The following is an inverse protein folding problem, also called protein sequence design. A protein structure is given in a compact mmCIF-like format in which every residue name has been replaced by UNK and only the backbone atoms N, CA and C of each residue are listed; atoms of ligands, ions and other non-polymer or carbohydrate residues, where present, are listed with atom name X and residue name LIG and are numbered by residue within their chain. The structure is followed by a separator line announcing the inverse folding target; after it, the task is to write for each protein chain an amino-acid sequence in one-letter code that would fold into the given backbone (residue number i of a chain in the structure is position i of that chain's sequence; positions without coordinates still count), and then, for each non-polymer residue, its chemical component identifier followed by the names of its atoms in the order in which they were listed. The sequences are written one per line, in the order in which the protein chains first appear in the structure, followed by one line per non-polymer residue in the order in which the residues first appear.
data_IF_532439739303
#
_entry.id   IF_532439739303
#
_cell.length_a   1.000
_cell.length_b   1.000
_cell.length_c   1.000
_cell.angle_alpha   90.00
_cell.angle_beta   90.00
_cell.angle_gamma   90.00
#
_symmetry.space_group_name_H-M   'P 1'
#
loop_
_entity.id
_entity.type
_entity.pdbx_description
1 polymer ?
#
# COMPACT_ATOMS: atom_id res chain seq x y z
N UNK A 1 -13.55 9.20 -21.46
CA UNK A 1 -12.36 9.60 -20.80
C UNK A 1 -12.49 10.49 -20.01
N UNK A 2 -12.46 10.32 -18.55
CA UNK A 2 -13.09 11.81 -17.61
C UNK A 2 -11.81 12.64 -17.62
N UNK A 3 -10.56 12.42 -17.50
CA UNK A 3 -9.51 13.47 -17.28
C UNK A 3 -8.71 13.88 -18.38
N UNK A 4 -9.23 13.48 -19.54
CA UNK A 4 -8.75 13.74 -20.85
C UNK A 4 -8.79 15.41 -20.94
N UNK A 5 -9.67 15.84 -20.66
CA UNK A 5 -10.36 17.38 -20.69
C UNK A 5 -9.13 18.19 -19.80
N UNK A 6 -9.16 17.79 -19.22
CA UNK A 6 -8.31 18.40 -17.80
C UNK A 6 -6.79 18.43 -17.99
N UNK A 7 -6.45 16.99 -18.31
CA UNK A 7 -4.91 16.82 -18.84
C UNK A 7 -4.63 17.54 -20.35
N UNK A 8 -5.40 17.29 -21.47
CA UNK A 8 -4.84 18.53 -22.64
C UNK A 8 -3.90 17.49 -23.00
N UNK A 9 -3.07 18.59 -23.86
CA UNK A 9 -1.54 17.71 -24.25
C UNK A 9 -0.52 18.06 -23.73
N UNK A 10 -0.99 18.11 -22.33
CA UNK A 10 0.51 17.46 -21.56
C UNK A 10 0.70 16.17 -20.86
N UNK A 11 2.32 15.96 -20.76
CA UNK A 11 2.44 14.68 -20.46
C UNK A 11 2.02 14.99 -18.95
N UNK A 12 1.39 12.88 -18.28
CA UNK A 12 1.75 12.80 -17.09
C UNK A 12 1.46 11.55 -16.40
N UNK A 13 1.75 11.43 -15.31
CA UNK A 13 1.60 9.98 -14.25
C UNK A 13 0.63 9.38 -14.20
N UNK A 14 0.01 8.44 -14.19
CA UNK A 14 -0.80 7.60 -14.25
C UNK A 14 -0.43 6.45 -12.89
N UNK A 15 -1.35 6.52 -12.12
CA UNK A 15 -0.56 6.06 -11.02
C UNK A 15 -2.16 5.43 -10.42
N UNK A 16 -1.98 4.00 -10.14
CA UNK A 16 -2.95 2.98 -9.64
C UNK A 16 -2.72 3.23 -8.07
N UNK A 17 -3.93 3.52 -7.43
CA UNK A 17 -4.43 4.60 -6.45
C UNK A 17 -3.86 3.17 -5.11
N UNK A 18 -3.78 1.60 -5.73
CA UNK A 18 -3.85 0.33 -4.74
C UNK A 18 -2.10 -0.03 -4.48
N UNK A 19 -1.21 0.59 -5.42
CA UNK A 19 0.08 0.82 -5.61
C UNK A 19 0.79 1.66 -4.72
N UNK A 20 1.75 0.68 -3.92
CA UNK A 20 2.86 0.76 -3.10
C UNK A 20 4.27 0.77 -3.63
N UNK A 21 4.90 2.08 -3.53
CA UNK A 21 6.39 2.06 -4.37
C UNK A 21 7.15 2.25 -3.74
N UNK A 22 8.33 1.90 -3.05
CA UNK A 22 9.01 2.28 -2.08
C UNK A 22 10.36 3.17 -2.91
N UNK A 23 10.59 4.29 -2.50
CA UNK A 23 11.45 5.46 -2.73
C UNK A 23 10.98 6.03 -4.52
N UNK A 24 9.57 6.33 -4.25
CA UNK A 24 8.60 6.69 -4.78
C UNK A 24 8.83 7.08 -6.49
N UNK A 25 9.01 8.21 -7.51
CA UNK A 25 8.85 7.52 -9.09
C UNK A 25 9.60 8.95 -9.60
N UNK A 26 10.47 9.74 -8.59
CA UNK A 26 10.83 11.02 -8.68
C UNK A 26 12.23 10.86 -9.72
N UNK A 27 12.61 9.95 -10.30
CA UNK A 27 13.94 9.50 -10.89
C UNK A 27 12.97 9.56 -12.66
N UNK A 28 12.37 8.20 -12.47
CA UNK A 28 11.14 8.04 -13.46
C UNK A 28 10.58 9.04 -14.39
N UNK A 29 10.21 9.96 -13.59
CA UNK A 29 10.12 11.14 -13.80
C UNK A 29 10.82 12.03 -14.83
N UNK A 30 12.09 12.09 -14.09
CA UNK A 30 13.53 13.09 -14.77
C UNK A 30 13.25 12.34 -16.07
N UNK A 31 13.78 10.93 -15.79
CA UNK A 31 14.06 10.10 -17.57
C UNK A 31 12.90 10.24 -18.33
N UNK A 32 11.70 10.51 -17.94
CA UNK A 32 10.82 10.46 -18.93
C UNK A 32 11.20 11.52 -19.90
N UNK A 33 10.77 12.71 -19.01
CA UNK A 33 10.87 14.06 -19.20
C UNK A 33 12.32 13.90 -20.23
N UNK A 34 13.15 14.08 -20.15
CA UNK A 34 14.76 13.83 -20.83
C UNK A 34 14.68 12.78 -21.32
N UNK A 35 13.65 11.79 -22.03
CA UNK A 35 13.82 10.64 -22.65
C UNK A 35 13.49 11.63 -24.50
N UNK A 36 12.89 10.80 -25.37
CA UNK A 36 12.20 10.43 -26.73
C UNK A 36 11.20 9.65 -26.42
N UNK A 37 10.48 9.22 -25.40
CA UNK A 37 9.79 8.06 -25.15
C UNK A 37 8.25 8.86 -25.20
N UNK A 38 7.51 8.08 -25.59
CA UNK A 38 6.16 8.00 -25.66
C UNK A 38 5.17 7.92 -24.32
N UNK A 39 5.65 6.76 -23.90
CA UNK A 39 5.30 6.30 -22.92
C UNK A 39 6.13 5.86 -22.36
N UNK A 40 6.56 5.59 -20.75
CA UNK A 40 7.51 4.73 -19.93
C UNK A 40 6.64 3.95 -18.62
N UNK A 41 6.42 2.41 -18.66
CA UNK A 41 6.48 1.71 -17.61
C UNK A 41 7.25 1.55 -16.93
N UNK A 42 6.91 1.02 -15.34
CA UNK A 42 7.69 0.53 -14.30
C UNK A 42 7.27 -1.04 -14.66
N UNK A 43 8.32 -1.87 -13.84
CA UNK A 43 8.84 -3.44 -14.19
C UNK A 43 9.09 -4.00 -13.25
N UNK A 44 8.66 -5.09 -12.40
CA UNK A 44 9.18 -5.64 -11.23
C UNK A 44 9.30 -7.27 -11.52
N UNK A 45 10.31 -8.07 -11.15
CA UNK A 45 10.14 -8.95 -11.36
C UNK A 45 9.08 -9.96 -10.41
N UNK A 46 8.26 -11.06 -10.69
CA UNK A 46 7.62 -11.66 -9.59
C UNK A 46 7.23 -12.95 -9.68
N UNK A 47 6.94 -13.63 -8.62
CA UNK A 47 6.71 -14.97 -8.81
C UNK A 47 5.51 -15.73 -9.57
N UNK A 48 4.51 -15.22 -9.35
CA UNK A 48 3.09 -15.41 -9.98
C UNK A 48 3.05 -14.14 -10.94
N UNK A 49 3.25 -14.25 -12.14
CA UNK A 49 3.26 -13.05 -13.15
C UNK A 49 1.33 -12.97 -13.89
N UNK A 50 1.39 -14.61 -13.93
CA UNK A 50 0.09 -14.69 -14.09
C UNK A 50 -1.59 -13.69 -13.26
N UNK A 51 -1.30 -13.25 -12.78
CA UNK A 51 -2.11 -12.37 -11.43
C UNK A 51 -2.24 -10.89 -12.35
N UNK A 52 -0.94 -10.49 -12.76
CA UNK A 52 -0.79 -9.13 -13.35
C UNK A 52 -0.47 -8.75 -15.07
N UNK A 53 -0.54 -7.64 -15.23
CA UNK A 53 -0.41 -6.98 -16.73
C UNK A 53 1.83 -7.82 -17.12
N UNK A 54 1.83 -8.85 -17.83
CA UNK A 54 3.22 -8.82 -18.33
C UNK A 54 3.66 -8.33 -19.52
N UNK A 55 4.68 -7.96 -19.33
CA UNK A 55 6.33 -7.29 -20.21
C UNK A 55 6.67 -8.32 -20.94
N UNK A 56 7.10 -7.86 -22.27
CA UNK A 56 8.01 -9.15 -22.62
C UNK A 56 9.15 -8.06 -23.08
N UNK A 57 10.58 -8.47 -22.98
CA UNK A 57 11.42 -7.03 -23.21
C UNK A 57 12.24 -7.49 -24.46
N UNK A 58 12.71 -7.43 -25.40
CA UNK A 58 13.48 -7.89 -26.35
C UNK A 58 15.47 -7.74 -25.26
N UNK A 59 16.42 -7.95 -26.49
CA UNK A 59 17.85 -8.05 -25.91
C UNK A 59 18.44 -6.73 -25.92
N UNK A 60 18.00 -5.79 -26.29
CA UNK A 60 17.99 -4.23 -26.43
C UNK A 60 17.21 -3.78 -24.72
N UNK A 61 16.63 -4.65 -24.14
CA UNK A 61 15.50 -4.15 -23.21
C UNK A 61 14.39 -3.19 -23.74
N UNK A 62 13.65 -3.27 -24.75
CA UNK A 62 12.23 -2.45 -25.18
C UNK A 62 11.07 -3.56 -25.12
N UNK A 63 10.50 -2.82 -25.03
CA UNK A 63 8.89 -3.39 -24.92
C UNK A 63 8.43 -3.84 -26.36
N UNK A 64 8.32 -5.35 -26.32
CA UNK A 64 7.89 -6.01 -27.39
C UNK A 64 6.65 -6.28 -27.44
N UNK A 65 6.19 -6.59 -26.17
CA UNK A 65 4.44 -7.31 -26.23
C UNK A 65 3.93 -6.91 -24.63
N UNK A 66 3.06 -6.89 -24.53
CA UNK A 66 2.30 -6.75 -23.33
C UNK A 66 1.21 -7.41 -23.28
N UNK A 67 0.62 -8.24 -22.02
CA UNK A 67 -0.41 -9.22 -22.05
C UNK A 67 -1.13 -9.14 -20.51
N UNK A 68 -2.02 -8.67 -20.60
CA UNK A 68 -3.49 -8.58 -19.75
C UNK A 68 -3.35 -10.37 -18.71
N UNK A 69 -3.12 -10.23 -17.65
CA UNK A 69 -3.80 -11.47 -16.91
C UNK A 69 -3.42 -12.78 -17.78
N UNK A 70 -1.74 -13.07 -18.12
CA UNK A 70 -1.83 -14.57 -18.99
C UNK A 70 -2.03 -15.55 -18.43
N UNK A 71 -2.81 -16.66 -19.39
CA UNK A 71 -2.76 -17.59 -18.33
C UNK A 71 -0.95 -18.37 -18.83
N UNK A 72 -0.11 -18.20 -19.89
CA UNK A 72 1.21 -18.68 -19.62
C UNK A 72 1.62 -17.43 -19.78
N UNK A 73 2.54 -16.59 -19.18
CA UNK A 73 2.98 -15.55 -18.98
C UNK A 73 4.33 -15.55 -19.94
N UNK A 74 4.60 -14.38 -20.69
CA UNK A 74 5.86 -14.47 -21.63
C UNK A 74 7.21 -14.15 -20.87
N UNK A 75 7.00 -13.66 -20.09
CA UNK A 75 8.44 -13.36 -18.77
C UNK A 75 7.85 -13.09 -17.26
N UNK A 76 8.40 -13.12 -15.99
CA UNK A 76 8.13 -12.70 -15.18
C UNK A 76 8.25 -11.60 -14.42
N UNK A 77 8.12 -10.81 -15.82
CA UNK A 77 8.41 -9.03 -15.42
C UNK A 77 6.53 -8.27 -15.56
N UNK A 78 6.27 -8.44 -14.15
CA UNK A 78 4.94 -7.34 -13.94
C UNK A 78 5.00 -5.79 -13.85
N UNK A 79 4.04 -5.21 -14.29
CA UNK A 79 3.51 -4.03 -14.70
C UNK A 79 3.25 -3.60 -13.18
N UNK A 80 4.18 -2.12 -12.37
CA UNK A 80 3.98 -2.00 -10.95
C UNK A 80 2.78 -1.26 -11.09
N UNK A 81 2.10 -0.74 -12.06
CA UNK A 81 0.59 -0.35 -11.78
C UNK A 81 1.13 1.83 -11.85
N UNK A 82 2.34 1.85 -12.00
CA UNK A 82 2.77 3.42 -12.75
C UNK A 82 2.94 3.12 -13.97
N UNK A 83 2.69 4.39 -14.85
CA UNK A 83 2.65 4.87 -15.80
C UNK A 83 3.07 6.18 -16.54
N UNK A 84 4.25 6.79 -16.94
CA UNK A 84 4.12 7.93 -17.70
C UNK A 84 3.43 7.77 -19.12
N UNK A 85 2.74 8.93 -19.72
CA UNK A 85 2.47 9.22 -21.05
C UNK A 85 2.38 10.51 -21.40
N UNK A 86 2.45 10.24 -22.60
CA UNK A 86 2.26 11.80 -23.47
C UNK A 86 0.67 11.70 -23.70
N UNK A 87 0.09 12.28 -24.11
CA UNK A 87 -1.16 12.36 -24.80
C UNK A 87 -1.59 11.10 -25.42
N UNK A 88 -1.21 10.78 -26.22
CA UNK A 88 -1.49 9.50 -27.43
C UNK A 88 -2.14 8.29 -26.83
N UNK A 89 -1.67 8.22 -25.57
CA UNK A 89 -2.59 6.93 -25.23
C UNK A 89 -4.01 7.16 -24.67
N UNK A 90 -4.63 8.66 -25.18
CA UNK A 90 -6.24 8.86 -24.98
C UNK A 90 -6.88 8.17 -26.52
N UNK A 91 -5.49 8.07 -27.71
CA UNK A 91 -6.01 7.13 -28.88
C UNK A 91 -5.90 6.11 -28.78
N UNK A 92 -4.84 5.52 -28.18
CA UNK A 92 -4.52 4.07 -27.95
C UNK A 92 -6.36 3.67 -27.27
N UNK A 93 -6.56 4.10 -25.96
CA UNK A 93 -7.70 3.83 -25.40
C UNK A 93 -8.88 3.80 -25.69
N UNK A 94 -9.34 4.74 -26.87
CA UNK A 94 -10.10 4.27 -27.76
C UNK A 94 -10.52 3.59 -28.98
N UNK A 95 -9.07 3.04 -28.97
CA UNK A 95 -8.94 1.82 -30.26
C UNK A 95 -8.86 0.48 -29.46
N UNK A 96 -8.41 0.12 -29.06
CA UNK A 96 -8.87 -0.89 -28.03
C UNK A 96 -10.61 -1.56 -27.94
N UNK A 97 -10.08 -2.92 -27.94
CA UNK A 97 -11.52 -3.25 -27.27
C UNK A 97 -11.87 -3.81 -25.73
N UNK A 98 -12.96 -3.69 -25.24
CA UNK A 98 -13.04 -4.58 -23.77
C UNK A 98 -12.54 -6.21 -24.17
N UNK A 99 -11.97 -6.43 -22.90
CA UNK A 99 -11.13 -7.75 -22.52
C UNK A 99 -12.37 -8.86 -22.12
N UNK A 100 -11.70 -10.04 -22.19
CA UNK A 100 -12.62 -10.91 -21.38
C UNK A 100 -13.30 -10.84 -20.25
N UNK A 101 -12.87 -9.49 -19.70
CA UNK A 101 -13.44 -9.06 -18.44
C UNK A 101 -14.36 -7.93 -18.68
N UNK A 102 -14.83 -7.53 -19.91
CA UNK A 102 -15.71 -6.66 -20.51
C UNK A 102 -14.85 -5.13 -19.82
N UNK A 103 -13.30 -5.25 -19.21
CA UNK A 103 -12.90 -3.95 -18.75
C UNK A 103 -12.23 -3.51 -20.43
N UNK A 104 -11.72 -2.09 -20.12
CA UNK A 104 -10.65 -1.27 -21.51
C UNK A 104 -8.87 -1.67 -20.47
N UNK A 105 -8.50 -2.56 -20.65
CA UNK A 105 -7.88 -2.57 -20.00
C UNK A 105 -6.38 -1.88 -20.42
N UNK A 106 -5.23 -1.11 -19.69
CA UNK A 106 -4.42 -0.21 -20.04
C UNK A 106 -3.31 -1.14 -20.16
N UNK A 107 -2.92 -2.25 -20.25
CA UNK A 107 -1.90 -3.11 -20.82
C UNK A 107 -2.38 -3.06 -22.37
N UNK A 108 -3.22 -3.28 -22.95
CA UNK A 108 -3.99 -3.29 -24.73
C UNK A 108 -3.92 -2.42 -24.72
N UNK A 109 -3.69 -0.81 -24.22
CA UNK A 109 -3.67 0.68 -24.53
C UNK A 109 -1.78 0.64 -24.54
N UNK A 110 -1.65 0.21 -24.08
CA UNK A 110 0.09 0.33 -24.04
C UNK A 110 0.61 -0.50 -25.33
N UNK A 111 0.15 -1.55 -25.43
CA UNK A 111 0.44 -2.68 -26.51
C UNK A 111 0.07 -2.12 -27.66
N UNK A 112 -1.08 -1.51 -27.59
CA UNK A 112 -1.75 -0.80 -28.85
C UNK A 112 -0.31 0.49 -29.46
N UNK A 113 -0.07 0.94 -28.11
CA UNK A 113 1.47 1.72 -28.58
C UNK A 113 2.59 1.57 -29.12
N UNK A 114 2.78 0.17 -28.57
CA UNK A 114 3.99 -0.69 -29.47
C UNK A 114 3.51 -1.23 -30.80
N UNK A 115 2.66 -1.21 -30.88
CA UNK A 115 1.66 -2.28 -32.60
C UNK A 115 2.05 -0.93 -33.64
N UNK A 116 1.80 0.67 -33.30
CA UNK A 116 1.96 1.46 -34.03
C UNK A 116 3.40 2.37 -33.88
N UNK A 117 4.19 1.64 -33.37
CA UNK A 117 5.37 2.11 -33.60
C UNK A 117 6.11 3.16 -32.68
N UNK A 118 5.29 3.45 -31.66
CA UNK A 118 5.79 4.30 -31.02
C UNK A 118 6.57 4.31 -29.49
N UNK A 119 7.12 4.85 -28.83
CA UNK A 119 8.48 4.47 -28.30
C UNK A 119 8.30 4.22 -26.76
N UNK A 120 8.03 2.97 -26.50
CA UNK A 120 7.19 2.88 -25.23
C UNK A 120 9.03 2.04 -23.90
N UNK A 121 9.03 2.59 -23.45
CA UNK A 121 10.25 2.71 -22.77
C UNK A 121 9.68 1.93 -21.42
N UNK A 122 10.88 0.94 -20.81
CA UNK A 122 10.68 0.52 -19.41
C UNK A 122 11.83 0.62 -18.34
N UNK A 123 11.74 0.73 -17.19
CA UNK A 123 12.48 0.83 -16.19
C UNK A 123 11.68 -0.26 -14.85
N UNK A 124 13.34 -1.32 -14.62
CA UNK A 124 13.14 -2.30 -13.46
C UNK A 124 13.29 -1.33 -12.34
N UNK A 125 12.16 -1.70 -11.30
CA UNK A 125 11.85 -1.33 -10.16
C UNK A 125 13.04 -2.37 -9.42
N UNK A 126 14.14 -1.33 -8.55
CA UNK A 126 15.29 -1.76 -7.40
C UNK A 126 14.92 -2.00 -6.11
N UNK A 127 13.43 -1.08 -5.67
CA UNK A 127 13.22 -1.07 -3.85
C UNK A 127 11.93 -2.10 -4.74
N UNK A 128 11.61 -2.35 -3.36
CA UNK A 128 10.46 -3.00 -3.33
C UNK A 128 9.05 -2.27 -3.79
N UNK A 129 8.19 -3.07 -4.08
CA UNK A 129 7.15 -3.18 -5.14
C UNK A 129 5.69 -4.18 -3.61
N UNK A 130 4.60 -3.32 -3.70
CA UNK A 130 3.24 -4.06 -3.21
C UNK A 130 1.91 -3.52 -3.88
N UNK A 131 1.42 -4.57 -4.74
CA UNK A 131 -0.30 -4.40 -4.36
C UNK A 131 -0.78 -4.63 -3.87
N UNK A 132 -1.59 -3.80 -3.17
CA UNK A 132 -2.34 -3.19 -1.50
C UNK A 132 -4.09 -3.83 -1.95
N UNK A 133 -4.78 -4.88 -2.84
CA UNK A 133 -5.73 -5.10 -3.43
C UNK A 133 -6.92 -5.88 -2.72
N UNK A 134 -5.89 -6.30 -1.08
CA UNK A 134 -6.64 -7.03 0.01
C UNK A 134 -5.79 -6.70 1.22
N UNK A 135 -6.54 -7.29 2.22
CA UNK A 135 -6.21 -6.95 3.83
C UNK A 135 -5.02 -7.36 3.83
N UNK A 136 -4.94 -8.61 3.81
CA UNK A 136 -3.65 -9.13 3.99
C UNK A 136 -2.22 -8.61 3.13
N UNK A 137 -2.53 -8.18 2.17
CA UNK A 137 -1.07 -7.00 1.13
C UNK A 137 -1.36 -5.61 2.21
N UNK A 138 -2.46 -5.48 2.48
CA UNK A 138 -1.64 -4.07 3.51
C UNK A 138 -0.76 -4.29 4.43
N UNK A 139 -1.29 -5.48 5.34
CA UNK A 139 -0.53 -5.80 6.50
C UNK A 139 0.90 -6.40 6.21
N UNK A 140 1.11 -7.27 4.75
CA UNK A 140 2.32 -7.35 4.46
C UNK A 140 3.32 -6.23 3.97
N UNK A 141 2.08 -4.91 3.04
CA UNK A 141 3.33 -3.67 3.11
C UNK A 141 3.63 -3.02 4.36
N UNK A 142 2.34 -2.99 5.03
CA UNK A 142 2.84 -2.64 6.51
C UNK A 142 4.48 -2.74 6.88
N UNK A 143 4.50 -4.21 6.84
CA UNK A 143 5.93 -4.83 7.02
C UNK A 143 6.94 -4.94 6.86
N UNK A 144 6.99 -4.46 5.74
CA UNK A 144 7.94 -3.91 4.48
C UNK A 144 8.55 -2.50 4.95
N UNK A 145 7.11 -1.12 5.24
CA UNK A 145 7.74 -0.01 5.77
C UNK A 145 8.17 -0.24 7.19
N UNK A 146 7.63 -1.48 7.96
CA UNK A 146 8.32 -1.12 9.82
C UNK A 146 9.64 -1.88 9.46
N UNK A 147 10.04 -2.84 8.61
CA UNK A 147 11.42 -3.68 8.67
C UNK A 147 12.67 -2.53 8.50
N UNK A 148 12.07 -1.19 7.34
CA UNK A 148 12.92 -0.36 7.37
C UNK A 148 12.99 0.73 8.20
N UNK A 149 12.44 0.48 8.86
CA UNK A 149 12.09 1.57 10.90
C UNK A 149 13.56 2.12 11.17
N UNK A 150 13.63 3.27 11.13
CA UNK A 150 14.90 4.04 11.68
C UNK A 150 13.96 4.36 13.23
N UNK A 151 14.63 3.90 14.49
CA UNK A 151 14.13 4.17 15.97
C UNK A 151 13.95 6.11 16.18
N UNK A 152 13.45 6.29 16.39
CA UNK A 152 13.12 7.98 16.89
C UNK A 152 12.13 8.08 17.81
N UNK A 153 12.67 8.88 19.22
CA UNK A 153 11.17 8.61 20.45
C UNK A 153 11.10 9.93 20.80
N UNK A 154 10.09 10.82 20.39
CA UNK A 154 9.98 12.17 20.47
C UNK A 154 8.53 11.74 21.49
N UNK A 155 7.81 10.78 21.70
CA UNK A 155 7.05 10.95 23.33
C UNK A 155 7.30 10.50 24.62
N UNK A 156 6.59 10.57 25.19
CA UNK A 156 6.87 10.35 26.76
C UNK A 156 6.92 8.76 27.31
N UNK A 157 7.75 8.13 27.51
CA UNK A 157 7.59 7.04 28.36
C UNK A 157 7.58 7.18 29.87
N UNK A 158 6.42 6.49 30.55
CA UNK A 158 5.80 6.53 31.73
C UNK A 158 6.87 5.48 33.19
N UNK A 159 7.12 5.85 34.09
CA UNK A 159 7.53 4.71 35.32
C UNK A 159 7.23 3.44 34.90
N UNK A 160 7.90 2.70 34.71
CA UNK A 160 8.06 1.11 34.86
C UNK A 160 7.54 0.42 33.35
N UNK A 161 6.93 1.92 32.16
CA UNK A 161 7.27 1.19 31.01
C UNK A 161 8.56 1.12 30.61
N UNK A 162 8.45 -0.39 29.34
CA UNK A 162 9.65 -0.72 28.52
C UNK A 162 9.49 -0.51 27.25
N UNK A 163 10.34 -0.05 26.45
CA UNK A 163 10.41 0.09 25.24
C UNK A 163 11.67 -0.66 24.29
N UNK A 164 11.53 -1.24 23.14
CA UNK A 164 12.49 -3.03 23.02
C UNK A 164 12.63 -2.74 21.51
N UNK A 165 13.43 -2.26 20.68
CA UNK A 165 13.38 -2.62 19.13
C UNK A 165 13.46 -1.66 18.39
N UNK A 166 13.50 -1.70 17.06
CA UNK A 166 13.25 -0.77 16.26
C UNK A 166 11.40 -0.07 16.42
N UNK A 167 11.75 1.33 17.30
CA UNK A 167 10.36 1.82 17.41
C UNK A 167 10.34 3.18 17.72
N UNK A 168 9.26 3.76 16.72
CA UNK A 168 8.99 5.31 16.64
C UNK A 168 7.80 5.22 17.47
N UNK A 169 8.09 6.64 18.39
CA UNK A 169 6.86 7.12 19.00
C UNK A 169 6.93 8.96 18.74
N UNK A 170 5.32 9.15 18.31
CA UNK A 170 5.45 10.81 17.75
C UNK A 170 5.41 11.72 18.90
N UNK A 171 5.53 12.70 18.89
CA UNK A 171 5.18 13.44 19.76
C UNK A 171 4.40 13.58 20.31
N UNK A 172 3.81 14.43 21.69
CA UNK A 172 2.62 14.13 22.70
C UNK A 172 2.38 12.92 23.09
N UNK A 173 3.17 11.95 22.49
CA UNK A 173 2.51 10.48 23.05
C UNK A 173 2.82 9.93 23.99
N UNK A 174 2.06 9.50 25.19
CA UNK A 174 2.37 9.10 26.57
C UNK A 174 2.39 7.46 26.61
N UNK A 175 3.28 7.00 27.01
CA UNK A 175 2.95 5.46 27.71
C UNK A 175 3.07 5.74 29.04
N UNK A 176 1.73 4.92 29.79
CA UNK A 176 1.98 5.12 31.04
C UNK A 176 1.67 2.79 31.61
N UNK A 177 1.20 3.12 32.82
CA UNK A 177 0.98 2.01 33.78
C UNK A 177 2.01 0.84 33.37
N UNK A 178 2.77 0.83 33.17
CA UNK A 178 3.41 -0.44 32.94
C UNK A 178 3.60 -1.03 31.20
N UNK A 179 2.90 -0.25 30.57
CA UNK A 179 2.76 -0.54 29.06
C UNK A 179 4.17 -1.25 28.44
N UNK A 180 3.92 -1.86 27.62
CA UNK A 180 5.24 -2.06 26.92
C UNK A 180 5.12 -2.29 25.27
N UNK A 181 5.92 -1.95 25.26
CA UNK A 181 6.24 -1.81 23.35
C UNK A 181 7.67 -2.22 22.61
N UNK A 182 7.04 -3.41 21.95
CA UNK A 182 8.51 -4.21 21.00
C UNK A 182 8.73 -4.17 19.79
N UNK A 183 9.32 -3.75 19.03
CA UNK A 183 9.42 -3.45 17.89
C UNK A 183 9.95 -4.48 16.71
N UNK A 184 10.29 -4.31 15.66
CA UNK A 184 9.29 -2.96 14.99
C UNK A 184 8.54 -2.39 14.76
N UNK A 185 7.80 -1.52 15.70
CA UNK A 185 6.40 -0.50 15.90
C UNK A 185 6.68 0.78 15.67
N UNK A 186 5.44 1.46 15.20
CA UNK A 186 5.48 3.00 15.02
C UNK A 186 4.15 3.18 15.97
N UNK A 187 4.48 4.39 16.38
CA UNK A 187 3.26 4.88 17.30
C UNK A 187 3.45 6.48 16.81
N UNK A 188 1.61 6.59 16.22
CA UNK A 188 1.58 8.11 16.09
C UNK A 188 1.70 9.22 16.89
N UNK A 189 1.79 10.75 17.07
CA UNK A 189 1.55 11.24 17.90
C UNK A 189 0.27 11.47 18.36
N UNK A 190 0.27 12.12 19.57
CA UNK A 190 -0.79 12.57 20.58
C UNK A 190 -1.35 11.12 20.94
N UNK A 191 -0.62 9.92 21.67
CA UNK A 191 -1.78 8.73 21.80
C UNK A 191 -1.27 8.55 22.96
N UNK A 192 -2.35 7.72 23.59
CA UNK A 192 -2.34 7.43 25.19
C UNK A 192 -1.87 5.57 25.59
N UNK A 193 -1.16 5.29 25.37
CA UNK A 193 -1.08 3.69 25.58
C UNK A 193 -1.35 3.48 27.19
N UNK A 194 -2.12 2.67 27.49
CA UNK A 194 -2.39 2.73 29.16
C UNK A 194 -2.29 0.97 29.74
N UNK A 195 -1.80 0.40 30.53
CA UNK A 195 -1.11 -0.63 30.88
C UNK A 195 -1.57 -1.83 29.54
N UNK A 196 -1.00 -1.44 28.40
CA UNK A 196 -0.85 -2.19 27.01
C UNK A 196 0.29 -2.96 26.67
N UNK A 197 0.19 -3.79 25.57
CA UNK A 197 1.33 -4.41 24.90
C UNK A 197 1.13 -3.81 23.96
N UNK A 198 2.10 -3.36 22.77
CA UNK A 198 2.09 -3.10 21.60
C UNK A 198 3.45 -3.57 20.97
N UNK A 199 3.22 -5.00 20.08
CA UNK A 199 4.01 -5.85 20.00
C UNK A 199 4.51 -5.44 18.22
N UNK A 200 5.79 -6.48 17.99
CA UNK A 200 6.30 -5.96 16.72
C UNK A 200 5.03 -6.22 15.51
N UNK A 201 5.40 -5.40 14.59
CA UNK A 201 5.11 -4.76 13.40
C UNK A 201 3.27 -4.44 13.41
N UNK A 202 3.13 -3.53 14.65
CA UNK A 202 2.20 -2.81 14.50
C UNK A 202 2.48 -1.57 14.18
N UNK A 203 1.43 -1.06 13.76
CA UNK A 203 1.75 0.40 13.53
C UNK A 203 -0.21 1.10 13.97
N UNK A 204 0.40 2.31 14.94
CA UNK A 204 -0.53 2.70 15.50
C UNK A 204 -0.64 4.37 15.14
N UNK A 205 -2.28 4.64 14.56
CA UNK A 205 -2.10 6.42 14.13
C UNK A 205 -2.11 7.19 15.28
N UNK A 206 -2.15 8.30 14.77
CA UNK A 206 -2.19 9.56 15.46
C UNK A 206 -3.58 9.32 16.68
N UNK A 207 -3.72 10.44 17.30
CA UNK A 207 -4.87 10.51 18.09
C UNK A 207 -5.26 9.46 18.83
N UNK A 208 -4.87 7.96 19.38
CA UNK A 208 -4.96 6.83 19.28
C UNK A 208 -5.04 6.94 20.71
N UNK A 209 -6.18 5.96 21.55
CA UNK A 209 -6.31 5.55 23.20
C UNK A 209 -6.31 4.27 23.42
N UNK A 210 -5.28 3.37 23.75
CA UNK A 210 -5.45 2.05 23.72
C UNK A 210 -4.93 1.88 24.96
N UNK A 211 -5.91 0.78 25.85
CA UNK A 211 -6.18 0.91 27.51
C UNK A 211 -6.45 -0.75 27.85
N UNK A 212 -5.65 -1.02 28.66
CA UNK A 212 -6.00 -2.77 28.78
C UNK A 212 -6.07 -4.17 27.77
N UNK A 213 -4.92 -3.78 26.78
CA UNK A 213 -5.26 -4.66 25.71
C UNK A 213 -3.48 -4.65 25.11
N UNK A 214 -3.52 -5.83 24.29
CA UNK A 214 -2.60 -6.11 23.56
C UNK A 214 -2.15 -6.60 22.14
N UNK A 215 -1.74 -5.56 21.18
CA UNK A 215 -1.73 -5.55 19.72
C UNK A 215 -0.69 -5.90 19.20
N UNK A 216 -0.41 -6.80 18.31
CA UNK A 216 0.56 -7.51 17.50
C UNK A 216 0.47 -7.40 15.79
N UNK A 217 1.08 -7.47 14.63
CA UNK A 217 0.94 -7.58 13.70
C UNK A 217 -0.50 -6.59 13.05
N UNK A 218 -0.70 -5.52 13.52
CA UNK A 218 -2.31 -5.28 12.79
C UNK A 218 -1.67 -3.50 13.06
N UNK A 219 -2.64 -3.22 11.95
CA UNK A 219 -2.53 -1.85 11.95
C UNK A 219 -3.81 -1.20 12.50
N UNK A 220 -3.59 0.07 13.23
CA UNK A 220 -4.79 1.06 13.89
C UNK A 220 -4.34 2.36 13.42
N UNK A 221 -5.62 2.63 12.91
CA UNK A 221 -5.95 3.72 11.83
C UNK A 221 -5.88 5.04 12.90
N UNK A 222 -5.94 6.08 12.56
CA UNK A 222 -5.95 7.36 13.95
C UNK A 222 -7.14 7.78 14.31
N UNK A 223 -6.92 7.96 15.51
CA UNK A 223 -8.56 8.61 16.61
C UNK A 223 -9.00 7.63 16.92
N UNK A 224 -8.84 6.24 16.82
CA UNK A 224 -9.50 5.08 17.36
C UNK A 224 -8.82 4.63 18.74
N UNK A 225 -10.21 4.52 19.56
CA UNK A 225 -9.78 3.96 21.34
C UNK A 225 -10.39 2.61 21.30
N UNK A 226 -9.65 1.74 21.59
CA UNK A 226 -9.58 0.44 22.64
C UNK A 226 -9.12 0.20 23.75
N UNK A 227 -10.58 -0.63 24.27
CA UNK A 227 -10.57 -0.97 25.93
C UNK A 227 -10.48 -2.21 25.60
N UNK A 228 -10.23 -3.27 25.11
CA UNK A 228 -10.43 -4.67 25.33
C UNK A 228 -9.27 -5.21 26.01
N UNK A 229 -9.94 -6.03 26.81
CA UNK A 229 -8.44 -6.86 27.97
C UNK A 229 -8.26 -8.08 27.02
N UNK A 230 -8.21 -8.21 25.76
CA UNK A 230 -7.62 -9.34 24.80
C UNK A 230 -7.06 -8.95 24.04
N UNK A 231 -5.86 -9.83 23.35
CA UNK A 231 -4.99 -9.58 22.24
C UNK A 231 -6.09 -9.39 20.87
N UNK A 232 -5.18 -8.47 20.05
CA UNK A 232 -5.59 -8.16 18.99
C UNK A 232 -4.16 -8.26 17.92
N UNK A 233 -4.65 -9.45 16.77
CA UNK A 233 -3.47 -9.65 15.88
C UNK A 233 -4.38 -9.74 14.59
N UNK A 234 -3.15 -9.96 13.79
CA UNK A 234 -3.17 -9.57 12.29
C UNK A 234 -4.55 -8.62 11.60
N UNK A 235 -5.02 -7.50 12.05
CA UNK A 235 -6.30 -6.80 11.98
C UNK A 235 -5.99 -5.80 11.41
N UNK A 236 -6.87 -4.83 10.75
CA UNK A 236 -6.91 -3.47 10.02
C UNK A 236 -8.26 -3.05 10.73
N UNK A 237 -8.06 -2.38 11.60
CA UNK A 237 -8.88 -1.55 12.51
C UNK A 237 -8.88 0.20 11.90
N UNK A 238 -9.68 0.79 11.49
CA UNK A 238 -10.22 1.82 10.91
C UNK A 238 -9.85 3.22 11.08
N UNK A 239 -9.93 4.24 11.06
CA UNK A 239 -10.11 5.76 11.80
C UNK A 239 -11.22 5.87 12.30
N UNK A 240 -11.48 6.29 14.08
CA UNK A 240 -12.34 6.53 14.77
C UNK A 240 -12.78 5.72 14.91
N UNK A 241 -12.66 4.09 15.41
CA UNK A 241 -13.00 3.30 15.66
C UNK A 241 -13.21 3.18 16.94
N UNK A 242 -14.28 2.61 17.64
CA UNK A 242 -13.99 2.44 19.47
C UNK A 242 -13.96 0.73 19.63
N UNK A 243 -13.14 0.03 19.70
CA UNK A 243 -13.42 -1.28 20.11
C UNK A 243 -13.62 -1.09 21.70
N UNK A 244 -14.50 -1.77 22.79
CA UNK A 244 -14.47 -1.53 24.11
C UNK A 244 -15.37 -2.98 24.74
N UNK A 245 -15.27 -3.66 25.76
CA UNK A 245 -15.85 -4.31 26.60
C UNK A 245 -16.76 -3.83 27.35
N UNK A 246 -18.32 -4.07 27.24
CA UNK A 246 -19.44 -3.71 27.79
C UNK A 246 -19.56 -5.24 28.81
N UNK A 247 -19.54 -4.87 30.22
CA UNK A 247 -19.95 -5.87 31.56
C UNK A 247 -21.25 -5.55 31.35
N UNK A 248 -22.32 -5.09 31.05
CA UNK A 248 -23.93 -4.92 30.94
C UNK A 248 -24.64 -6.44 30.27
N UNK A 249 -25.38 -6.75 31.15
CA UNK A 249 -26.25 -7.72 30.37
C UNK A 249 -27.62 -7.69 29.87
N UNK A 250 -27.86 -8.01 28.72
CA UNK A 250 -27.00 -9.38 28.50
C UNK A 250 -25.03 -9.11 27.81
N UNK A 251 -24.64 -10.32 28.11
CA UNK A 251 -23.30 -10.44 27.45
C UNK A 251 -23.26 -10.81 25.92
N UNK A 252 -22.63 -10.16 25.15
CA UNK A 252 -22.37 -10.55 23.71
C UNK A 252 -21.84 -9.77 23.15
N UNK A 253 -21.47 -9.80 21.90
CA UNK A 253 -21.39 -8.93 20.76
C UNK A 253 -22.41 -8.04 19.86
N UNK A 254 -21.81 -6.90 19.76
CA UNK A 254 -22.02 -5.83 18.97
C UNK A 254 -21.18 -5.37 18.43
N UNK A 255 -22.06 -5.11 17.18
CA UNK A 255 -21.03 -4.82 16.00
C UNK A 255 -21.45 -3.73 15.09
N UNK A 256 -20.81 -2.97 14.35
CA UNK A 256 -21.76 -1.72 13.80
C UNK A 256 -20.49 -1.91 12.43
N UNK A 257 -20.47 -1.95 11.47
CA UNK A 257 -19.78 -2.94 10.93
C UNK A 257 -20.23 -1.72 9.06
N UNK A 258 -19.17 -1.79 8.42
CA UNK A 258 -18.80 -0.69 7.22
C UNK A 258 -18.79 -1.97 5.88
N UNK A 259 -18.23 -1.74 5.14
CA UNK A 259 -18.47 -2.62 3.39
C UNK A 259 -17.02 -3.38 3.26
N UNK A 260 -16.93 -4.41 2.84
CA UNK A 260 -16.18 -5.92 3.06
C UNK A 260 -15.63 -5.25 4.59
N UNK A 261 -16.19 -5.57 5.53
CA UNK A 261 -15.58 -6.10 6.79
C UNK A 261 -15.86 -6.91 7.07
N UNK A 262 -14.91 -8.15 7.48
CA UNK A 262 -14.53 -9.40 7.76
C UNK A 262 -14.02 -9.46 9.48
N UNK A 263 -15.15 -9.90 10.42
CA UNK A 263 -14.73 -10.31 11.90
C UNK A 263 -15.12 -11.52 11.69
N UNK A 264 -13.33 -11.75 12.64
CA UNK A 264 -13.13 -13.73 13.51
C UNK A 264 -13.03 -13.40 14.87
N UNK A 265 -14.19 -14.20 16.03
CA UNK A 265 -14.42 -14.12 17.25
C UNK A 265 -13.92 -14.92 18.16
#
# INVERSE_FOLDING_TARGET
MISQDFIGDDSFVMYLGDNILQGGIAQQVRDFRDSKADASILLTQVDHPERFGVAELDGDGRVVRLVEKPKVPPSNLALVGIYLFQPMIFEAAKSIKPSWRNELEITDAIQWLVEKGYRVSASLVKSWWKDTGRPEDILSANNLVLDELQPDICGRIGDGCQVQGRVQIGENTVLDRSSVVRGPVIIGRDCLISNSYIGPYSSIGDGCQITDAEIEGSIVMSGTSIDVRRKIVDSLIGANVRLFESYQKPRGYRFVLGDSSEVSV
#
